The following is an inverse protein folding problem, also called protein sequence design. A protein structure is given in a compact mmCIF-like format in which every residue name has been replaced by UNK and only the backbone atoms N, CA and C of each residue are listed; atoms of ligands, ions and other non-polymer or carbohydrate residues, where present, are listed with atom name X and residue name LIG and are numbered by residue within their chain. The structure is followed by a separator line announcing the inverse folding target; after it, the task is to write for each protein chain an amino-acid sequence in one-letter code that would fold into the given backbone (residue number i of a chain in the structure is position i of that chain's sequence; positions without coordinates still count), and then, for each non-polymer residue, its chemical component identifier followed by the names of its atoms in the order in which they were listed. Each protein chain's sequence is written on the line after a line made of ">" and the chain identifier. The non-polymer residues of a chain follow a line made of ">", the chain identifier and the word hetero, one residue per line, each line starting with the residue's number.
data_IF_756459058825
#
_entry.id   IF_756459058825
#
_cell.length_a   1.000
_cell.length_b   1.000
_cell.length_c   1.000
_cell.angle_alpha   90.00
_cell.angle_beta   90.00
_cell.angle_gamma   90.00
#
_symmetry.space_group_name_H-M   'P 1'
#
loop_
_entity.id
_entity.type
_entity.pdbx_description
1 polymer ?
#
# COMPACT_ATOMS: atom_id res chain seq x y z
N UNK A 1 9.31 -11.32 0.65
CA UNK A 1 7.94 -10.55 0.48
C UNK A 1 7.37 -10.00 1.61
N UNK A 2 7.18 -11.45 2.32
CA UNK A 2 6.65 -10.96 3.68
C UNK A 2 8.35 -10.72 4.95
N UNK A 3 9.22 -10.51 4.29
CA UNK A 3 10.65 -9.52 4.65
C UNK A 3 10.32 -7.99 4.78
N UNK A 4 9.61 -7.53 3.61
CA UNK A 4 9.07 -6.15 3.49
C UNK A 4 8.45 -5.97 5.08
N UNK A 5 6.94 -6.36 5.45
CA UNK A 5 6.45 -5.76 6.01
C UNK A 5 6.75 -5.97 8.05
N UNK A 6 7.58 -6.97 8.41
CA UNK A 6 8.24 -6.93 10.07
C UNK A 6 9.14 -5.72 9.57
N UNK A 7 10.57 -5.60 8.51
CA UNK A 7 11.50 -4.71 8.53
C UNK A 7 10.73 -3.60 8.46
N UNK A 8 9.91 -2.83 7.82
CA UNK A 8 9.55 -1.61 8.02
C UNK A 8 8.63 -1.29 8.99
N UNK A 9 8.23 -1.93 10.05
CA UNK A 9 7.93 -1.29 11.56
C UNK A 9 9.38 -0.87 12.31
N UNK A 10 9.70 -1.42 11.86
CA UNK A 10 11.50 -1.15 12.75
C UNK A 10 12.25 -0.16 12.11
N UNK A 11 12.37 0.01 10.93
CA UNK A 11 13.32 1.02 9.76
C UNK A 11 12.65 2.37 9.76
N UNK A 12 11.44 2.35 9.32
CA UNK A 12 10.43 3.69 9.36
C UNK A 12 10.02 4.46 10.37
N UNK A 13 9.60 3.40 11.39
CA UNK A 13 9.18 4.09 13.03
C UNK A 13 10.50 5.31 13.61
N UNK A 14 11.65 4.47 13.26
CA UNK A 14 12.90 5.17 13.98
C UNK A 14 12.83 6.27 13.13
N UNK A 15 12.61 6.57 11.39
CA UNK A 15 13.49 7.53 11.26
C UNK A 15 12.35 8.98 10.79
N UNK A 16 11.26 8.32 11.44
CA UNK A 16 10.12 9.75 11.03
C UNK A 16 9.88 10.50 12.03
N UNK A 17 10.03 9.61 13.55
CA UNK A 17 9.73 10.07 14.76
C UNK A 17 10.63 11.74 15.21
N UNK A 18 11.09 12.78 14.39
CA UNK A 18 11.56 13.44 14.59
C UNK A 18 10.86 14.92 14.07
N UNK A 19 9.64 14.53 14.43
CA UNK A 19 8.65 15.43 14.16
C UNK A 19 7.78 15.63 15.27
N UNK A 20 7.24 16.94 15.81
CA UNK A 20 7.06 17.40 16.96
C UNK A 20 5.44 16.80 17.89
N UNK A 21 4.83 15.82 16.74
CA UNK A 21 3.52 15.69 16.61
C UNK A 21 3.68 13.85 16.23
N UNK A 22 3.73 13.10 16.94
CA UNK A 22 4.03 11.70 16.95
C UNK A 22 2.82 10.60 15.97
N UNK A 23 1.69 11.20 16.11
CA UNK A 23 0.30 10.71 15.93
C UNK A 23 -0.30 11.26 14.64
N UNK A 24 0.12 12.17 14.45
CA UNK A 24 -0.21 13.01 12.76
C UNK A 24 0.91 12.06 11.80
N UNK A 25 2.29 12.37 12.07
CA UNK A 25 3.07 11.44 11.42
C UNK A 25 3.25 9.52 11.31
N UNK A 26 2.89 9.22 12.42
CA UNK A 26 2.37 7.84 12.59
C UNK A 26 1.18 7.29 11.28
N UNK A 27 -0.39 8.09 11.20
CA UNK A 27 -0.94 8.64 10.19
C UNK A 27 -0.77 8.82 8.61
N UNK A 28 0.16 9.36 9.09
CA UNK A 28 0.62 10.00 7.54
C UNK A 28 1.45 8.61 7.07
N UNK A 29 2.25 8.27 7.64
CA UNK A 29 3.44 6.79 7.61
C UNK A 29 2.31 5.59 6.74
N UNK A 30 0.98 5.53 8.17
CA UNK A 30 0.59 4.17 7.46
C UNK A 30 -0.18 4.73 6.46
N UNK A 31 -0.50 5.77 6.23
CA UNK A 31 -1.81 6.46 4.67
C UNK A 31 -0.69 6.15 3.60
N UNK A 32 0.69 6.84 3.43
CA UNK A 32 1.61 6.32 2.70
C UNK A 32 1.96 5.17 2.02
N UNK A 33 1.79 4.19 3.00
CA UNK A 33 1.96 3.07 2.67
C UNK A 33 1.33 1.95 2.51
N UNK A 34 0.13 2.16 2.91
CA UNK A 34 -1.14 1.70 2.23
C UNK A 34 -1.11 2.14 1.09
N UNK A 35 -1.48 2.85 0.70
CA UNK A 35 -2.10 3.72 -0.26
C UNK A 35 -1.00 3.35 -1.45
N UNK A 36 0.50 3.43 -1.45
CA UNK A 36 1.20 2.78 -1.99
C UNK A 36 0.65 1.15 -2.40
N UNK A 37 0.65 0.39 -1.48
CA UNK A 37 0.52 -1.30 -1.97
C UNK A 37 -1.07 -1.47 -2.31
N UNK A 38 -2.38 -0.63 -2.45
CA UNK A 38 -3.31 -0.70 -2.70
C UNK A 38 -3.83 -0.13 -3.83
N UNK A 39 -3.35 1.19 -4.17
CA UNK A 39 -3.49 2.64 -4.87
C UNK A 39 -2.74 2.07 -6.38
N UNK A 40 -1.58 1.92 -6.23
CA UNK A 40 -0.11 2.37 -7.25
C UNK A 40 -0.28 1.12 -8.03
N UNK A 41 -0.73 1.02 -9.28
CA UNK A 41 0.21 -0.53 -9.86
C UNK A 41 1.75 0.19 -10.38
N UNK A 42 2.51 -0.73 -10.01
CA UNK A 42 3.85 -0.98 -10.30
C UNK A 42 3.84 -1.62 -11.71
N UNK A 43 4.90 -1.07 -12.56
CA UNK A 43 4.77 -1.31 -13.82
C UNK A 43 5.92 -2.73 -14.09
N UNK A 44 6.76 -3.22 -12.74
CA UNK A 44 7.07 -4.66 -12.58
C UNK A 44 6.60 -6.14 -12.24
N UNK A 45 5.20 -5.13 -11.69
CA UNK A 45 4.12 -6.14 -11.42
C UNK A 45 2.99 -6.67 -12.73
N UNK A 46 2.96 -5.33 -13.71
CA UNK A 46 2.31 -5.86 -14.61
C UNK A 46 2.32 -7.31 -15.21
N UNK A 47 1.15 -7.93 -15.18
CA UNK A 47 0.90 -8.76 -16.10
C UNK A 47 0.50 -8.93 -17.50
N UNK A 48 1.48 -9.47 -18.59
CA UNK A 48 1.11 -9.58 -19.79
C UNK A 48 0.50 -10.62 -20.29
N UNK A 49 -0.55 -10.16 -21.28
CA UNK A 49 -1.60 -11.19 -21.49
C UNK A 49 -0.64 -12.82 -22.71
N UNK A 50 -0.50 -13.97 -22.85
CA UNK A 50 0.02 -14.66 -23.77
C UNK A 50 0.30 -14.55 -25.16
N UNK A 51 -0.55 -13.28 -25.76
CA UNK A 51 -0.34 -12.69 -26.93
C UNK A 51 0.90 -11.34 -27.12
N UNK A 52 0.91 -10.56 -25.70
CA UNK A 52 1.66 -9.58 -25.49
C UNK A 52 0.67 -7.94 -26.00
N UNK A 53 -0.69 -8.49 -26.33
CA UNK A 53 -1.51 -7.49 -27.05
C UNK A 53 -1.92 -6.49 -25.56
N UNK A 54 -2.64 -7.02 -24.43
CA UNK A 54 -2.86 -5.90 -23.34
C UNK A 54 -1.72 -7.00 -21.88
N UNK A 55 -1.38 -5.16 -21.02
CA UNK A 55 -0.80 -5.22 -20.00
C UNK A 55 -1.98 -5.14 -19.24
N UNK A 56 -2.26 -5.96 -18.32
CA UNK A 56 -2.78 -6.10 -17.21
C UNK A 56 -1.95 -4.93 -15.48
N UNK A 57 -2.64 -3.88 -15.47
CA UNK A 57 -2.29 -3.15 -14.29
C UNK A 57 -1.94 -4.42 -13.11
N UNK A 58 -1.07 -3.84 -11.67
CA UNK A 58 -1.01 -5.00 -10.53
C UNK A 58 -0.41 -3.77 -9.46
N UNK A 59 -1.37 -4.14 -8.41
CA UNK A 59 -0.68 -3.64 -7.30
C UNK A 59 0.14 -4.40 -6.55
N UNK A 60 0.91 -4.06 -5.44
CA UNK A 60 1.53 -5.33 -4.74
C UNK A 60 0.73 -5.97 -3.54
N UNK A 61 -0.53 -5.34 -3.68
CA UNK A 61 -1.58 -6.11 -2.63
C UNK A 61 -2.44 -7.06 -3.86
N UNK A 62 -2.67 -6.60 -4.93
CA UNK A 62 -3.00 -7.50 -6.17
C UNK A 62 -2.11 -8.84 -6.38
N UNK A 63 -0.76 -8.34 -5.90
CA UNK A 63 0.33 -9.73 -6.13
C UNK A 63 0.43 -10.79 -5.08
N UNK A 64 0.15 -10.40 -3.86
CA UNK A 64 -0.15 -11.53 -2.77
C UNK A 64 -1.63 -11.45 -2.02
N UNK A 65 -2.27 -11.35 -3.20
CA UNK A 65 -4.08 -11.83 -3.62
C UNK A 65 -4.76 -10.65 -2.09
N UNK A 66 -4.45 -9.69 -1.44
CA UNK A 66 -5.21 -8.95 -0.49
C UNK A 66 -6.14 -8.35 -1.63
N UNK A 67 -6.69 -7.94 -2.39
CA UNK A 67 -7.30 -7.81 -3.10
C UNK A 67 -6.93 -8.53 -4.75
N UNK A 68 -8.50 -7.56 -5.45
CA UNK A 68 -8.44 -8.15 -7.19
C UNK A 68 -8.35 -6.98 -7.90
N UNK A 69 -8.69 -6.00 -7.61
CA UNK A 69 -8.67 -4.47 -8.13
C UNK A 69 -7.51 -3.53 -7.58
N UNK A 70 -7.74 -2.07 -8.31
CA UNK A 70 -6.13 -1.52 -7.93
C UNK A 70 -7.41 -0.22 -7.40
N UNK A 71 -7.51 -0.10 -5.70
CA UNK A 71 -8.46 0.88 -5.59
C UNK A 71 -7.74 2.33 -5.97
N UNK A 72 -9.00 3.50 -6.00
CA UNK A 72 -8.57 4.77 -6.06
C UNK A 72 -8.62 5.49 -4.40
N UNK A 73 -7.86 6.26 -4.21
CA UNK A 73 -7.48 6.54 -2.83
C UNK A 73 -9.10 6.76 -1.88
N UNK A 74 -10.66 7.26 -2.80
CA UNK A 74 -11.36 7.73 -2.55
C UNK A 74 -12.34 6.21 -1.97
N UNK A 75 -12.00 5.43 -2.70
CA UNK A 75 -12.07 4.09 -2.35
C UNK A 75 -12.02 3.38 -0.74
N UNK A 76 -10.55 3.84 -1.07
CA UNK A 76 -9.71 3.45 0.33
C UNK A 76 -10.25 4.04 1.57
N UNK A 77 -9.97 5.51 1.32
CA UNK A 77 -9.99 5.94 2.35
C UNK A 77 -11.93 6.13 3.30
N UNK A 78 -12.95 5.49 2.16
CA UNK A 78 -13.75 5.02 2.61
C UNK A 78 -14.21 4.01 3.70
N UNK A 79 -13.01 2.71 4.23
CA UNK A 79 -13.15 1.82 5.03
C UNK A 79 -11.91 2.15 5.79
N UNK A 80 -12.49 2.84 6.97
CA UNK A 80 -11.81 2.73 8.15
C UNK A 80 -11.39 1.76 8.32
N UNK A 81 -9.98 1.50 8.55
CA UNK A 81 -9.42 0.77 9.37
C UNK A 81 -9.47 0.50 11.11
N UNK A 82 -10.11 1.54 11.59
CA UNK A 82 -10.45 1.96 13.20
C UNK A 82 -12.09 2.18 12.95
N UNK A 83 -12.93 0.84 12.80
CA UNK A 83 -14.12 0.79 13.42
C UNK A 83 -14.79 0.72 15.19
N UNK A 84 -15.04 2.03 15.64
CA UNK A 84 -15.24 2.14 17.07
C UNK A 84 -16.59 1.43 16.76
N UNK A 85 -16.69 0.16 17.59
CA UNK A 85 -17.72 -0.40 18.12
C UNK A 85 -18.88 -0.07 19.05
#
# INVERSE_FOLDING_TARGET
>A
MLLIEIEIHEKFGKTLLFSKERRENEAMTFFCLYSYNFCWPIRTLQIQDKRGERSKKRTPAMAVGLTDHVWTIEEWIRFPSVQLC
#
